data_IF_264083052103
#
_entry.id   IF_264083052103
#
_cell.length_a   1.000
_cell.length_b   1.000
_cell.length_c   1.000
_cell.angle_alpha   90.00
_cell.angle_beta   90.00
_cell.angle_gamma   90.00
#
_symmetry.space_group_name_H-M   'P 1'
#
loop_
_entity.id
_entity.type
_entity.pdbx_description
1 polymer ?
#
# COMPACT_ATOMS: atom_id res chain seq x y z
N UNK A 1 13.43 24.65 21.84
CA UNK A 1 12.30 24.56 20.51
C UNK A 1 10.89 23.82 20.82
N UNK A 2 9.73 24.70 20.10
CA UNK A 2 8.21 24.68 20.40
C UNK A 2 8.01 23.27 20.45
N UNK A 3 7.70 22.48 20.26
CA UNK A 3 6.80 21.49 19.15
C UNK A 3 6.12 21.81 18.86
N UNK A 4 5.65 22.65 17.10
CA UNK A 4 4.88 22.78 16.69
C UNK A 4 4.20 22.16 15.98
N UNK A 5 3.48 20.44 17.06
CA UNK A 5 2.87 20.35 16.95
C UNK A 5 1.51 20.81 17.39
N UNK A 6 0.39 20.95 16.35
CA UNK A 6 -0.72 21.14 16.91
C UNK A 6 -1.73 20.41 17.40
N UNK A 7 -1.46 20.67 18.88
CA UNK A 7 -2.82 19.44 19.92
C UNK A 7 -4.34 19.91 19.85
N UNK A 8 -4.93 18.86 18.88
CA UNK A 8 -6.29 19.00 18.47
C UNK A 8 -7.12 17.80 19.38
N UNK A 9 -8.39 18.31 20.09
CA UNK A 9 -9.76 17.84 21.03
C UNK A 9 -10.12 17.19 19.77
N UNK A 10 -9.81 15.45 19.81
CA UNK A 10 -10.25 14.62 18.99
C UNK A 10 -11.50 13.82 20.10
N UNK A 11 -12.83 14.21 19.14
CA UNK A 11 -14.04 13.91 19.90
C UNK A 11 -14.65 12.41 19.38
N UNK A 12 -13.83 11.27 19.81
CA UNK A 12 -14.22 9.50 19.03
C UNK A 12 -15.44 9.11 19.96
N UNK A 13 -15.98 7.70 19.42
CA UNK A 13 -16.86 6.86 19.86
C UNK A 13 -16.35 6.13 21.11
N UNK A 14 -16.54 5.60 21.86
CA UNK A 14 -15.57 5.05 22.88
C UNK A 14 -15.39 3.57 22.45
N UNK A 15 -16.43 2.99 21.45
CA UNK A 15 -16.15 1.48 20.63
C UNK A 15 -14.38 1.88 19.93
N UNK A 16 -14.03 2.94 19.65
CA UNK A 16 -12.93 3.33 18.39
C UNK A 16 -11.79 3.30 19.70
N UNK A 17 -12.42 4.48 20.19
CA UNK A 17 -11.28 4.65 21.68
C UNK A 17 -10.71 2.58 22.39
N UNK A 18 -11.61 2.19 22.01
CA UNK A 18 -11.20 0.46 22.83
C UNK A 18 -10.30 -0.52 21.88
N UNK A 19 -10.51 0.14 20.67
CA UNK A 19 -10.14 -0.82 19.51
C UNK A 19 -8.43 0.12 18.92
N UNK A 20 -8.22 1.05 19.69
CA UNK A 20 -6.83 2.21 19.45
C UNK A 20 -6.26 1.93 20.43
N UNK A 21 -6.99 1.77 22.00
CA UNK A 21 -5.99 0.86 22.99
C UNK A 21 -5.45 -0.20 22.67
N UNK A 22 -6.30 -1.22 22.28
CA UNK A 22 -5.56 -2.29 22.03
C UNK A 22 -4.49 -2.53 21.14
N UNK A 23 -5.07 -1.69 19.80
CA UNK A 23 -3.72 -1.89 18.70
C UNK A 23 -2.70 -1.09 19.50
N UNK A 24 -2.54 0.06 19.92
CA UNK A 24 -1.13 0.43 20.70
C UNK A 24 -0.56 -0.21 21.63
N UNK A 25 -1.31 -0.82 22.35
CA UNK A 25 -0.55 -2.06 23.05
C UNK A 25 0.33 -3.12 22.66
N UNK A 26 -0.82 -3.48 21.38
CA UNK A 26 -0.14 -4.40 20.56
C UNK A 26 1.22 -4.14 19.54
N UNK A 27 0.89 -2.77 19.45
CA UNK A 27 1.85 -2.11 18.25
C UNK A 27 2.94 -1.75 19.59
N UNK A 28 2.88 -1.39 20.78
CA UNK A 28 4.19 -1.21 21.59
C UNK A 28 4.02 0.35 21.81
N UNK A 29 3.15 1.15 20.82
CA UNK A 29 3.12 2.88 21.07
C UNK A 29 2.04 3.47 21.74
N UNK A 30 2.45 4.86 22.46
CA UNK A 30 1.23 5.54 23.01
C UNK A 30 0.22 5.34 21.92
N UNK A 31 -1.16 6.16 22.56
CA UNK A 31 -2.30 6.13 21.73
C UNK A 31 -2.03 6.84 20.83
N UNK A 32 -1.59 8.52 21.10
CA UNK A 32 -0.99 9.35 20.13
C UNK A 32 -0.40 9.03 19.14
N UNK A 33 0.77 8.01 19.41
CA UNK A 33 1.66 7.55 18.21
C UNK A 33 0.74 6.20 17.41
N UNK A 34 -0.14 5.94 17.50
CA UNK A 34 -0.72 4.86 17.02
C UNK A 34 -1.64 5.75 16.14
N UNK A 35 -2.56 6.77 16.70
CA UNK A 35 -3.71 7.05 15.98
C UNK A 35 -2.73 8.48 14.59
N UNK A 36 -1.53 8.74 15.22
CA UNK A 36 -0.78 9.62 14.01
C UNK A 36 -0.13 8.66 12.68
N UNK A 37 -0.14 7.59 13.05
CA UNK A 37 0.82 6.22 11.91
C UNK A 37 -0.55 6.01 11.61
N UNK A 38 -1.69 5.68 11.71
CA UNK A 38 -2.69 5.34 11.18
C UNK A 38 -3.00 6.18 10.27
N UNK A 39 -3.32 7.28 10.54
CA UNK A 39 -3.39 8.77 9.78
C UNK A 39 -2.83 9.15 8.46
N UNK A 40 -1.17 8.55 8.71
CA UNK A 40 0.30 8.47 8.08
C UNK A 40 -0.24 7.62 7.08
N UNK A 41 -0.62 6.81 7.34
CA UNK A 41 -1.02 5.18 6.82
C UNK A 41 -1.98 5.45 5.34
N UNK A 42 -3.03 6.22 6.46
CA UNK A 42 -4.36 6.36 5.37
C UNK A 42 -3.99 7.06 4.01
N UNK A 43 -3.23 8.19 4.22
CA UNK A 43 -2.45 9.57 3.40
C UNK A 43 -1.95 8.63 2.51
N UNK A 44 -0.53 7.87 2.36
CA UNK A 44 0.33 7.02 2.05
C UNK A 44 -0.32 5.76 1.35
N UNK A 45 -1.13 4.81 1.68
CA UNK A 45 -2.75 3.89 1.20
C UNK A 45 -3.08 4.77 0.20
N UNK A 46 -3.59 6.26 0.07
CA UNK A 46 -4.75 7.21 -0.47
C UNK A 46 -4.25 8.69 -0.53
N UNK A 47 -3.18 8.45 -1.39
CA UNK A 47 -2.94 9.80 -1.97
C UNK A 47 -3.88 10.69 -2.12
N UNK A 48 -4.38 11.74 -1.12
CA UNK A 48 -4.87 12.85 -0.87
C UNK A 48 -6.21 13.21 -1.79
N UNK A 49 -6.96 12.00 -1.63
CA UNK A 49 -8.90 12.36 -2.18
C UNK A 49 -8.40 12.43 -3.75
N UNK A 50 -7.46 12.48 -4.41
CA UNK A 50 -7.43 12.89 -6.01
C UNK A 50 -6.72 11.35 -6.30
N UNK A 51 -7.98 10.48 -6.65
CA UNK A 51 -8.21 9.02 -6.92
C UNK A 51 -7.14 8.94 -7.79
N UNK A 52 -5.99 8.27 -6.63
CA UNK A 52 -4.99 7.15 -7.21
C UNK A 52 -5.84 6.01 -8.02
N UNK A 53 -6.10 5.77 -9.06
CA UNK A 53 -7.00 4.66 -9.65
C UNK A 53 -6.01 3.72 -8.88
N UNK A 54 -7.30 2.95 -8.48
CA UNK A 54 -6.79 1.56 -8.05
C UNK A 54 -6.05 1.22 -9.45
N UNK A 55 -4.87 0.30 -9.51
CA UNK A 55 -4.28 -0.26 -10.61
C UNK A 55 -5.38 -1.43 -11.24
N UNK A 56 -6.21 -0.72 -12.07
CA UNK A 56 -7.08 -1.19 -12.62
C UNK A 56 -6.86 -2.69 -13.07
N UNK A 57 -7.60 -3.30 -12.54
CA UNK A 57 -7.42 -5.05 -13.56
C UNK A 57 -6.92 -5.33 -14.79
N UNK A 58 -7.98 -4.24 -15.55
CA UNK A 58 -7.53 -4.00 -17.19
C UNK A 58 -5.67 -3.25 -17.05
N UNK A 59 -5.47 -2.89 -16.31
CA UNK A 59 -3.51 -2.48 -16.44
C UNK A 59 -2.85 -3.67 -16.13
N UNK A 60 -3.33 -4.86 -15.35
CA UNK A 60 -2.51 -5.96 -15.32
C UNK A 60 -2.64 -6.62 -15.87
N UNK A 61 -4.05 -6.91 -16.61
CA UNK A 61 -4.35 -7.86 -17.94
C UNK A 61 -3.24 -7.18 -19.24
N UNK A 62 -3.26 -6.05 -19.77
CA UNK A 62 -2.19 -5.25 -20.66
C UNK A 62 -1.27 -5.34 -19.92
N UNK A 63 -0.21 -5.58 -19.11
CA UNK A 63 0.88 -6.11 -18.84
C UNK A 63 1.07 -7.28 -19.20
N UNK A 64 0.13 -8.30 -18.86
CA UNK A 64 -0.07 -9.78 -19.19
C UNK A 64 0.03 -10.34 -20.30
N UNK A 65 -0.29 -9.63 -21.53
CA UNK A 65 -0.48 -9.72 -22.81
C UNK A 65 1.42 -9.24 -23.30
N UNK A 66 1.32 -8.20 -23.29
CA UNK A 66 2.53 -7.36 -23.56
C UNK A 66 4.05 -8.08 -22.91
N UNK A 67 3.69 -9.00 -21.82
CA UNK A 67 4.82 -10.01 -20.86
C UNK A 67 5.04 -11.26 -21.87
N UNK A 68 3.78 -12.25 -21.86
CA UNK A 68 3.44 -13.07 -22.23
C UNK A 68 3.94 -13.52 -23.78
N UNK A 69 3.62 -12.38 -24.65
CA UNK A 69 4.37 -12.50 -26.04
C UNK A 69 6.23 -12.54 -26.24
N UNK A 70 6.54 -11.66 -25.20
CA UNK A 70 7.82 -11.55 -25.00
C UNK A 70 8.71 -12.88 -24.31
N UNK A 71 8.01 -13.40 -23.60
CA UNK A 71 8.32 -15.31 -22.97
C UNK A 71 8.19 -15.85 -23.70
N UNK A 72 7.51 -15.92 -24.52
CA UNK A 72 7.19 -17.05 -25.94
C UNK A 72 7.86 -16.96 -26.71
N UNK A 73 8.84 -15.55 -27.25
CA UNK A 73 9.58 -15.27 -27.92
C UNK A 73 10.84 -15.62 -27.71
N UNK A 74 11.03 -15.34 -25.97
CA UNK A 74 12.47 -15.80 -25.82
C UNK A 74 12.42 -16.91 -25.36
N UNK A 75 11.87 -18.04 -25.14
CA UNK A 75 11.31 -19.19 -24.98
C UNK A 75 11.82 -20.30 -26.49
N UNK A 76 11.25 -19.94 -27.54
CA UNK A 76 11.14 -20.09 -28.95
C UNK A 76 12.65 -20.00 -29.36
N UNK A 77 13.39 -18.83 -29.07
CA UNK A 77 14.32 -18.15 -29.27
C UNK A 77 15.78 -19.66 -28.60
N UNK A 78 15.28 -19.70 -27.67
CA UNK A 78 16.26 -20.71 -26.31
C UNK A 78 16.06 -21.82 -26.74
N UNK A 79 15.03 -22.37 -27.31
CA UNK A 79 14.79 -23.75 -28.25
C UNK A 79 15.33 -24.15 -29.73
N UNK A 80 15.36 -22.85 -30.08
CA UNK A 80 15.96 -22.76 -31.64
C UNK A 80 17.63 -22.72 -31.64
N UNK A 81 18.02 -22.06 -30.31
CA UNK A 81 19.65 -22.46 -30.15
C UNK A 81 19.73 -23.36 -29.29
N UNK A 82 18.86 -24.40 -28.79
CA UNK A 82 19.62 -25.35 -28.32
C UNK A 82 19.28 -26.47 -29.21
N UNK A 83 18.57 -26.86 -29.85
CA UNK A 83 18.77 -27.76 -31.76
C UNK A 83 19.29 -27.96 -32.45
N UNK A 84 20.72 -26.49 -31.95
CA UNK A 84 21.29 -26.26 -33.23
C UNK A 84 22.89 -26.06 -32.61
N UNK A 85 22.97 -27.00 -31.53
CA UNK A 85 23.86 -27.44 -30.55
C UNK A 85 24.00 -29.02 -30.74
#
# INVERSE_FOLDING_TARGET
MARDDPQINLRIPSDLKDRLDRASEKHKRSLTAEVVARLEETFALGGDGTAAAPIDTKTMDLFADNVADRVVKALDEREKKRAKR
#
